data_IF_968976573103
#
_entry.id   IF_968976573103
#
_cell.length_a   1.000
_cell.length_b   1.000
_cell.length_c   1.000
_cell.angle_alpha   90.00
_cell.angle_beta   90.00
_cell.angle_gamma   90.00
#
_symmetry.space_group_name_H-M   'P 1'
#
loop_
_entity.id
_entity.type
_entity.pdbx_description
1 polymer ?
#
# COMPACT_ATOMS: atom_id res chain seq x y z
N UNK A 1 0.31 13.43 21.68
CA UNK A 1 0.34 14.25 20.89
C UNK A 1 1.01 13.86 19.18
N UNK A 2 0.41 13.30 18.17
CA UNK A 2 0.45 12.08 17.56
C UNK A 2 2.33 12.97 16.56
N UNK A 3 3.51 12.76 17.44
CA UNK A 3 4.64 13.37 16.82
C UNK A 3 4.97 13.17 15.31
N UNK A 4 4.35 13.20 14.50
CA UNK A 4 4.55 13.07 13.18
C UNK A 4 3.50 14.48 12.46
N UNK A 5 4.27 15.19 11.29
CA UNK A 5 3.49 16.06 10.81
C UNK A 5 2.47 15.20 9.89
N UNK A 6 1.21 16.22 9.95
CA UNK A 6 -0.27 16.19 9.71
C UNK A 6 -0.13 15.11 8.58
N UNK A 7 0.74 14.68 7.44
CA UNK A 7 0.64 14.01 6.50
C UNK A 7 1.03 12.85 7.04
N UNK A 8 2.01 12.63 7.99
CA UNK A 8 2.51 11.47 8.85
C UNK A 8 1.34 10.66 9.25
N UNK A 9 0.32 11.42 10.43
CA UNK A 9 -0.65 11.17 11.25
C UNK A 9 -1.78 10.09 9.84
N UNK A 10 -2.30 11.14 8.97
CA UNK A 10 -3.24 10.63 7.75
C UNK A 10 -2.46 9.12 7.66
N UNK A 11 -1.44 8.66 7.03
CA UNK A 11 -1.09 8.07 6.48
C UNK A 11 -0.80 6.31 7.38
N UNK A 12 -0.69 6.57 8.94
CA UNK A 12 -0.66 5.58 9.54
C UNK A 12 -2.16 5.22 9.92
N UNK A 13 -3.11 6.00 9.77
CA UNK A 13 -4.50 5.65 10.23
C UNK A 13 -5.22 5.00 8.67
N UNK A 14 -4.25 5.17 7.23
CA UNK A 14 -4.54 4.72 5.99
C UNK A 14 -3.79 3.38 6.31
N UNK A 15 -2.96 3.01 6.83
CA UNK A 15 -2.26 1.90 7.00
C UNK A 15 -3.04 0.98 8.21
N UNK A 16 -3.42 1.27 9.20
CA UNK A 16 -4.52 0.79 10.11
C UNK A 16 -5.73 0.50 9.46
N UNK A 17 -6.36 1.24 9.18
CA UNK A 17 -7.52 0.50 8.31
C UNK A 17 -7.35 0.02 6.66
N UNK A 18 -6.16 -0.17 5.89
CA UNK A 18 -5.87 -0.92 4.54
C UNK A 18 -5.67 -2.52 5.99
N UNK A 19 -4.75 -2.64 7.03
CA UNK A 19 -4.47 -3.67 7.63
C UNK A 19 -5.83 -4.35 8.10
N UNK A 20 -7.00 -3.68 8.52
CA UNK A 20 -8.37 -3.93 8.78
C UNK A 20 -8.75 -4.34 7.92
N UNK A 21 -8.86 -4.53 6.70
CA UNK A 21 -9.53 -4.62 5.30
C UNK A 21 -8.68 -4.39 4.14
N UNK A 22 -8.85 -4.94 3.24
CA UNK A 22 -8.54 -4.88 1.52
C UNK A 22 -8.88 -5.62 0.98
N UNK A 23 -9.66 -5.38 -0.44
CA UNK A 23 -9.56 -5.97 -1.67
C UNK A 23 -8.82 -7.41 -2.11
N UNK A 24 -9.31 -8.91 -2.10
CA UNK A 24 -7.90 -9.57 -2.21
C UNK A 24 -7.25 -9.27 -3.38
N UNK A 25 -6.32 -9.78 -3.34
CA UNK A 25 -5.43 -9.69 -4.25
C UNK A 25 -4.34 -7.94 -4.00
N UNK A 26 -5.06 -7.40 -3.98
CA UNK A 26 -4.29 -5.87 -3.91
C UNK A 26 -3.28 -5.93 -2.55
N UNK A 27 -2.41 -5.25 -2.67
CA UNK A 27 -1.27 -5.04 -1.53
C UNK A 27 -0.86 -3.48 -1.79
N UNK A 28 -0.75 -2.84 -0.79
CA UNK A 28 -0.23 -1.95 -0.41
C UNK A 28 0.50 -1.53 1.18
N UNK A 29 1.64 -1.52 1.41
CA UNK A 29 2.83 -1.30 2.25
C UNK A 29 4.07 -0.73 2.50
N UNK A 30 4.05 0.51 3.41
CA UNK A 30 4.84 1.28 3.34
C UNK A 30 6.63 0.47 3.06
N UNK A 31 7.62 1.28 2.67
CA UNK A 31 8.99 0.77 2.03
C UNK A 31 9.29 0.72 3.23
N UNK A 32 10.00 0.11 3.25
CA UNK A 32 11.50 -0.15 4.86
C UNK A 32 12.53 0.20 4.30
N UNK A 33 13.12 1.16 5.17
CA UNK A 33 14.60 2.00 4.73
C UNK A 33 15.70 0.66 4.98
N UNK A 34 17.01 1.17 4.46
CA UNK A 34 17.88 -0.02 4.51
C UNK A 34 18.42 -0.21 6.61
N UNK A 35 17.83 0.71 6.92
CA UNK A 35 18.56 0.85 8.65
C UNK A 35 16.59 -0.48 9.30
N UNK A 36 16.04 -0.63 8.86
CA UNK A 36 14.80 -1.00 8.74
C UNK A 36 13.89 -0.40 9.34
N UNK A 37 13.84 0.88 9.27
CA UNK A 37 12.70 2.04 9.36
C UNK A 37 11.73 1.65 8.88
N UNK A 38 10.51 1.83 8.65
CA UNK A 38 9.44 2.31 8.12
C UNK A 38 9.21 3.97 7.25
N UNK A 39 9.58 3.90 6.20
CA UNK A 39 9.32 5.28 5.41
C UNK A 39 7.51 5.32 5.10
N UNK A 40 6.46 5.44 5.70
CA UNK A 40 5.40 6.20 5.60
C UNK A 40 5.06 7.15 4.27
N UNK A 41 6.15 7.75 3.77
CA UNK A 41 5.46 8.68 2.62
C UNK A 41 6.10 7.98 1.14
N UNK A 42 6.06 6.60 1.26
CA UNK A 42 7.11 5.52 0.25
C UNK A 42 5.94 3.99 0.15
N UNK A 43 5.34 3.62 -0.71
CA UNK A 43 4.69 2.86 -0.88
C UNK A 43 4.73 1.94 -1.77
N UNK A 44 5.24 0.45 -1.96
CA UNK A 44 4.97 -0.54 -2.89
C UNK A 44 3.51 -1.20 -2.92
N UNK A 45 3.27 -1.01 -3.85
CA UNK A 45 1.82 -0.93 -3.67
C UNK A 45 1.69 -2.57 -5.25
N UNK A 46 0.16 -3.20 -4.90
CA UNK A 46 0.41 -4.26 -6.09
C UNK A 46 -1.26 -4.16 -6.54
N UNK A 47 -1.71 -3.86 -8.09
CA UNK A 47 -2.80 -3.79 -8.55
C UNK A 47 -3.31 -5.23 -9.36
N UNK A 48 -4.19 -5.99 -8.35
CA UNK A 48 -3.70 -7.39 -9.68
C UNK A 48 -4.61 -6.94 -10.89
N UNK A 49 -4.47 -7.61 -12.09
CA UNK A 49 -5.57 -7.33 -13.32
C UNK A 49 -6.91 -7.93 -12.81
N UNK A 50 -7.94 -7.49 -13.47
CA UNK A 50 -9.01 -7.37 -13.42
C UNK A 50 -9.28 -9.10 -14.09
N UNK A 51 -10.40 -10.02 -13.01
CA UNK A 51 -11.09 -11.01 -13.96
C UNK A 51 -11.76 -11.01 -15.09
N UNK A 52 -11.92 -11.87 -15.98
CA UNK A 52 -12.09 -12.03 -17.38
C UNK A 52 -11.49 -11.25 -18.56
N UNK A 53 -10.21 -10.21 -17.89
CA UNK A 53 -9.30 -9.12 -18.84
C UNK A 53 -8.11 -9.93 -18.90
N UNK A 54 -8.17 -11.20 -19.60
CA UNK A 54 -7.01 -11.27 -20.07
C UNK A 54 -6.58 -10.69 -21.26
N UNK A 55 -4.72 -11.19 -21.11
CA UNK A 55 -4.39 -10.25 -22.26
C UNK A 55 -4.24 -10.86 -23.59
N UNK A 56 -5.43 -11.48 -23.68
CA UNK A 56 -5.56 -11.85 -25.24
C UNK A 56 -4.71 -10.97 -26.38
N UNK A 57 -3.03 -11.22 -26.19
CA UNK A 57 -2.58 -10.79 -27.13
C UNK A 57 -2.60 -12.38 -27.79
N UNK A 58 -3.59 -12.92 -28.65
CA UNK A 58 -3.13 -12.77 -29.87
C UNK A 58 -1.83 -12.64 -30.39
N UNK A 59 -1.09 -13.25 -30.24
CA UNK A 59 -0.55 -14.27 -31.11
C UNK A 59 0.63 -15.40 -30.31
#
# INVERSE_FOLDING_TARGET
>A
MASGGAARGRLAEERKAWRKSHPLGFVAKPAMLPDGSVNLMLWNCVVPGKEGVSPHLTE
#
